data_IF_360963681895
#
_entry.id   IF_360963681895
#
_cell.length_a   1.000
_cell.length_b   1.000
_cell.length_c   1.000
_cell.angle_alpha   90.00
_cell.angle_beta   90.00
_cell.angle_gamma   90.00
#
_symmetry.space_group_name_H-M   'P 1'
#
loop_
_entity.id
_entity.type
_entity.pdbx_description
1 polymer ?
#
# COMPACT_ATOMS: atom_id res chain seq x y z
N UNK A 1 -18.97 -1.23 15.30
CA UNK A 1 -18.87 -2.85 15.01
C UNK A 1 -17.37 -2.94 15.30
N UNK A 2 -16.40 -2.22 15.49
CA UNK A 2 -15.10 -2.30 14.90
C UNK A 2 -14.58 -2.23 16.34
N UNK A 3 -15.14 -1.58 16.92
CA UNK A 3 -14.47 -1.64 18.88
C UNK A 3 -15.15 -2.59 19.64
N UNK A 4 -16.22 -3.02 19.08
CA UNK A 4 -16.60 -4.30 19.44
C UNK A 4 -16.17 -5.69 19.61
N UNK A 5 -15.71 -5.83 18.53
CA UNK A 5 -15.07 -6.76 18.31
C UNK A 5 -13.44 -7.12 17.88
N UNK A 6 -12.85 -5.74 18.24
CA UNK A 6 -11.49 -5.73 18.45
C UNK A 6 -10.47 -5.90 17.47
N UNK A 7 -10.96 -6.13 15.98
CA UNK A 7 -10.22 -6.92 14.92
C UNK A 7 -9.93 -5.84 13.93
N UNK A 8 -8.92 -5.85 12.94
CA UNK A 8 -9.10 -5.55 12.02
C UNK A 8 -10.40 -5.54 10.55
N UNK A 9 -10.27 -4.17 10.54
CA UNK A 9 -11.18 -4.62 8.92
C UNK A 9 -11.21 -4.07 7.49
N UNK A 10 -11.02 -4.93 6.52
CA UNK A 10 -11.02 -4.69 4.87
C UNK A 10 -12.27 -4.23 4.71
N UNK A 11 -12.92 -3.04 3.84
CA UNK A 11 -14.29 -2.69 2.92
C UNK A 11 -13.72 -2.73 1.78
N UNK A 12 -14.21 -3.61 0.96
CA UNK A 12 -14.02 -3.73 -0.24
C UNK A 12 -15.00 -3.38 -1.13
N UNK A 13 -15.33 -2.12 -2.06
CA UNK A 13 -16.42 -1.18 -2.63
C UNK A 13 -15.84 -1.33 -4.35
N UNK A 14 -17.06 -1.06 -4.77
CA UNK A 14 -16.57 -1.04 -6.58
C UNK A 14 -15.55 -0.12 -7.31
N UNK A 15 -15.54 1.20 -6.86
CA UNK A 15 -14.50 2.06 -7.55
C UNK A 15 -14.14 3.26 -6.14
N UNK A 16 -12.98 3.82 -6.37
CA UNK A 16 -12.10 4.94 -5.58
C UNK A 16 -13.13 5.93 -5.06
N UNK A 17 -13.85 6.10 -5.85
CA UNK A 17 -14.97 7.57 -5.27
C UNK A 17 -15.75 6.84 -4.34
N UNK A 18 -16.12 5.89 -4.21
CA UNK A 18 -17.13 5.20 -3.55
C UNK A 18 -16.07 4.74 -2.12
N UNK A 19 -14.73 4.32 -2.23
CA UNK A 19 -14.08 3.87 -1.12
C UNK A 19 -13.75 5.55 -0.77
N UNK A 20 -13.50 6.59 -0.96
CA UNK A 20 -13.31 7.73 -0.43
C UNK A 20 -14.40 8.28 -0.07
N UNK A 21 -15.96 8.32 -0.31
CA UNK A 21 -17.26 8.39 0.65
C UNK A 21 -17.21 7.26 1.47
N UNK A 22 -17.11 6.15 1.28
CA UNK A 22 -16.99 5.19 2.25
C UNK A 22 -16.28 5.65 3.69
N UNK A 23 -14.83 6.15 3.05
CA UNK A 23 -13.94 6.16 4.53
C UNK A 23 -14.30 7.84 5.11
N UNK A 24 -14.48 9.03 4.13
CA UNK A 24 -15.63 9.85 5.19
C UNK A 24 -16.51 9.66 5.60
N UNK A 25 -18.01 9.07 5.45
CA UNK A 25 -18.54 8.52 6.38
C UNK A 25 -18.55 7.60 8.00
N UNK A 26 -17.50 6.42 7.34
CA UNK A 26 -17.04 5.37 8.76
C UNK A 26 -16.46 6.69 9.88
N UNK A 27 -15.48 7.42 9.40
CA UNK A 27 -15.03 8.35 10.26
C UNK A 27 -15.97 9.40 11.47
N UNK A 28 -16.74 9.48 10.59
CA UNK A 28 -18.55 10.13 11.76
C UNK A 28 -18.32 9.15 12.72
N UNK A 29 -18.48 7.88 12.62
CA UNK A 29 -19.11 6.58 13.56
C UNK A 29 -17.77 5.96 14.87
N UNK A 30 -16.31 6.85 14.31
CA UNK A 30 -15.57 5.95 15.08
C UNK A 30 -14.97 6.93 15.75
N UNK A 31 -14.44 6.46 17.01
CA UNK A 31 -13.73 7.62 17.71
C UNK A 31 -12.67 8.39 17.36
N UNK A 32 -11.90 6.93 16.69
CA UNK A 32 -10.37 7.60 16.67
C UNK A 32 -10.47 8.07 14.76
N UNK A 33 -10.81 8.89 14.12
CA UNK A 33 -11.24 9.31 12.74
C UNK A 33 -9.71 8.53 11.68
N UNK A 34 -8.28 8.57 12.80
CA UNK A 34 -7.08 8.29 11.99
C UNK A 34 -6.74 7.00 11.51
N UNK A 35 -7.59 5.90 12.50
CA UNK A 35 -7.79 4.45 12.18
C UNK A 35 -9.08 4.38 11.27
N UNK A 36 -9.55 4.94 10.07
CA UNK A 36 -9.91 4.76 9.14
C UNK A 36 -9.00 5.23 7.78
N UNK A 37 -8.38 4.54 6.83
CA UNK A 37 -7.84 4.42 6.44
C UNK A 37 -8.02 4.20 4.56
N UNK A 38 -7.76 5.21 3.33
CA UNK A 38 -7.87 4.72 2.51
C UNK A 38 -6.92 3.70 1.67
N UNK A 39 -6.98 2.66 1.05
CA UNK A 39 -6.11 2.10 0.09
C UNK A 39 -6.40 2.69 -1.21
N UNK A 40 -5.76 3.85 -1.81
CA UNK A 40 -6.16 4.01 -2.63
C UNK A 40 -5.69 3.26 -4.09
N UNK A 41 -6.23 3.34 -5.43
CA UNK A 41 -5.66 2.75 -6.27
C UNK A 41 -4.13 3.23 -6.71
N UNK A 42 -3.93 2.63 -7.62
CA UNK A 42 -2.44 3.06 -8.19
C UNK A 42 -2.86 3.62 -9.54
N UNK A 43 -2.26 4.16 -9.62
CA UNK A 43 -2.70 5.58 -11.50
C UNK A 43 -1.90 5.03 -12.40
N UNK A 44 -1.01 4.67 -12.26
CA UNK A 44 -0.98 3.11 -13.41
C UNK A 44 -1.87 2.22 -13.56
N UNK A 45 -2.37 2.00 -14.94
CA UNK A 45 -2.57 0.99 -15.52
C UNK A 45 -1.65 -0.34 -15.54
N UNK A 46 -2.56 -1.87 -15.50
CA UNK A 46 -1.44 -2.59 -15.32
C UNK A 46 -0.59 -3.05 -16.63
N UNK A 47 0.41 -3.11 -16.55
CA UNK A 47 1.57 -2.85 -17.41
C UNK A 47 2.25 -1.71 -17.89
N UNK A 48 1.48 -0.81 -17.73
CA UNK A 48 1.84 0.63 -17.92
C UNK A 48 3.18 1.43 -17.03
N UNK A 49 3.81 2.01 -17.66
CA UNK A 49 4.81 2.84 -16.49
C UNK A 49 4.74 4.57 -16.66
N UNK A 50 4.52 3.95 -15.35
CA UNK A 50 3.45 5.74 -15.15
C UNK A 50 4.33 5.76 -13.66
N UNK A 51 4.88 7.08 -13.25
CA UNK A 51 5.43 7.76 -11.72
C UNK A 51 4.13 7.68 -11.04
N UNK A 52 4.05 6.89 -9.87
CA UNK A 52 3.22 7.14 -8.86
C UNK A 52 3.26 8.44 -7.99
N UNK A 53 2.06 8.64 -7.74
CA UNK A 53 2.00 9.96 -6.99
C UNK A 53 1.99 9.77 -5.58
N UNK A 54 3.24 11.29 -4.78
CA UNK A 54 3.64 10.89 -3.59
C UNK A 54 3.01 10.34 -2.03
N UNK A 55 1.69 11.34 -2.50
CA UNK A 55 0.42 11.35 -1.53
C UNK A 55 -0.36 9.63 -1.35
N UNK A 56 -0.78 9.27 -2.92
CA UNK A 56 -1.06 8.09 -3.07
C UNK A 56 -0.18 6.73 -2.51
N UNK A 57 1.05 7.23 -3.46
CA UNK A 57 1.82 5.60 -2.43
C UNK A 57 2.21 5.97 -0.54
N UNK A 58 2.14 7.24 -0.19
CA UNK A 58 2.24 7.11 1.45
C UNK A 58 0.40 6.44 1.96
N UNK A 59 -0.62 7.17 1.45
CA UNK A 59 -1.94 6.32 1.45
C UNK A 59 -2.11 5.11 1.62
N UNK A 60 -1.37 4.70 0.70
CA UNK A 60 -1.26 3.17 0.30
C UNK A 60 -0.19 2.25 1.70
N UNK A 61 1.13 2.91 2.05
CA UNK A 61 1.85 2.65 2.80
C UNK A 61 1.76 2.87 4.32
N UNK A 62 0.79 3.65 4.60
CA UNK A 62 -0.04 4.03 5.68
C UNK A 62 -1.26 3.32 5.95
N UNK A 63 -2.21 2.51 5.01
CA UNK A 63 -2.94 1.50 5.39
C UNK A 63 -2.48 -0.02 5.13
N UNK A 64 -1.42 -0.16 4.83
CA UNK A 64 -0.74 -1.07 4.65
C UNK A 64 -0.23 -1.89 6.15
N UNK A 65 1.06 -0.49 6.73
CA UNK A 65 1.73 -0.52 7.82
C UNK A 65 0.70 -0.77 9.08
N UNK A 66 -0.53 0.00 9.30
CA UNK A 66 -1.67 0.08 9.77
C UNK A 66 -2.21 -1.20 10.30
N UNK A 67 -2.10 -1.59 9.16
CA UNK A 67 -2.77 -3.46 8.99
C UNK A 67 -1.40 -4.30 10.09
N UNK A 68 -0.56 -4.14 9.52
CA UNK A 68 0.92 -5.14 9.84
C UNK A 68 0.52 -5.08 11.18
N UNK A 69 0.93 -3.61 11.83
CA UNK A 69 1.44 -3.09 12.88
C UNK A 69 0.47 -4.01 14.22
N UNK A 70 -1.50 -4.27 13.82
CA UNK A 70 -2.25 -4.38 14.23
C UNK A 70 -2.38 -3.87 16.23
N UNK A 71 -1.89 -2.62 15.96
CA UNK A 71 -1.94 -2.22 17.77
C UNK A 71 -3.48 -1.57 17.68
N UNK A 72 -3.60 -1.01 16.86
CA UNK A 72 -5.31 -0.64 16.63
C UNK A 72 -6.07 -1.18 15.88
N UNK A 73 -7.70 -0.92 15.69
CA UNK A 73 -8.86 -1.84 15.58
C UNK A 73 -9.01 -0.52 13.74
N UNK A 74 -7.99 -1.04 13.31
CA UNK A 74 -7.79 -0.51 12.04
C UNK A 74 -8.71 -0.57 10.74
N UNK A 75 -10.00 0.31 10.19
CA UNK A 75 -10.60 0.43 9.18
C UNK A 75 -10.02 0.79 7.56
N UNK A 76 -9.67 -0.58 7.01
CA UNK A 76 -8.72 -0.39 5.49
C UNK A 76 -9.78 -0.05 4.59
N UNK A 77 -10.35 0.97 3.80
CA UNK A 77 -11.45 1.04 2.59
C UNK A 77 -10.30 0.76 1.26
N UNK A 78 -10.51 -0.15 0.41
CA UNK A 78 -10.33 0.12 -0.79
C UNK A 78 -11.41 -0.57 -2.02
N UNK A 79 -10.88 0.24 -3.08
CA UNK A 79 -11.82 -0.41 -4.31
C UNK A 79 -11.61 -2.22 -5.21
N UNK A 80 -12.36 -2.58 -5.48
CA UNK A 80 -12.30 -3.77 -6.44
C UNK A 80 -10.91 -3.66 -7.49
N UNK A 81 -10.49 -2.05 -7.55
CA UNK A 81 -9.89 -2.20 -8.43
C UNK A 81 -8.28 -2.26 -8.07
N UNK A 82 -7.82 -1.37 -6.27
CA UNK A 82 -6.96 -1.67 -5.53
C UNK A 82 -6.62 -3.37 -5.03
N UNK A 83 -8.24 -3.90 -4.44
CA UNK A 83 -7.96 -5.15 -4.50
C UNK A 83 -7.43 -5.95 -5.45
N UNK A 84 -7.58 -5.67 -7.25
CA UNK A 84 -6.46 -6.32 -8.07
C UNK A 84 -5.01 -6.23 -8.30
N UNK A 85 -4.73 -4.97 -7.59
CA UNK A 85 -3.24 -4.82 -7.42
C UNK A 85 -2.31 -5.49 -6.80
N UNK A 86 -1.23 -6.08 -7.28
CA UNK A 86 0.04 -6.90 -6.47
C UNK A 86 0.18 -5.46 -5.90
N UNK A 87 0.89 -6.23 -4.48
CA UNK A 87 1.35 -5.03 -3.18
C UNK A 87 2.48 -6.29 -2.67
N UNK A 88 3.38 -5.51 -1.42
CA UNK A 88 4.59 -6.30 -1.38
C UNK A 88 4.12 -7.18 0.00
N UNK A 89 4.72 -8.42 0.26
CA UNK A 89 4.11 -9.17 1.23
C UNK A 89 4.18 -8.86 2.78
N UNK A 90 3.13 -8.99 3.30
CA UNK A 90 2.94 -8.14 5.40
C UNK A 90 4.40 -8.61 5.85
N UNK A 91 5.22 -9.78 5.53
CA UNK A 91 5.97 -10.10 6.36
C UNK A 91 7.20 -9.67 5.94
N UNK A 92 7.71 -8.76 4.17
CA UNK A 92 8.72 -8.26 4.48
C UNK A 92 8.39 -6.60 4.93
N UNK A 93 6.90 -6.20 4.67
CA UNK A 93 6.84 -4.97 5.28
C UNK A 93 7.00 -4.68 6.78
N UNK A 94 6.82 -5.70 7.47
CA UNK A 94 6.90 -5.84 8.58
C UNK A 94 8.71 -5.95 9.31
N UNK A 95 8.74 -6.68 8.79
CA UNK A 95 10.74 -6.98 8.59
C UNK A 95 11.69 -5.43 8.66
N UNK A 96 10.87 -4.34 7.46
CA UNK A 96 11.41 -3.24 7.11
C UNK A 96 10.95 -1.83 8.28
N UNK A 97 9.93 -2.34 8.87
CA UNK A 97 9.96 -1.68 9.49
C UNK A 97 11.11 -1.01 10.75
N UNK A 98 11.26 0.26 11.02
CA UNK A 98 12.18 0.50 11.82
C UNK A 98 11.92 1.61 12.81
N UNK A 99 12.13 1.12 14.00
CA UNK A 99 11.72 2.68 15.09
C UNK A 99 12.97 3.63 15.49
N UNK A 100 12.71 5.25 15.24
CA UNK A 100 13.68 5.84 15.82
C UNK A 100 13.55 6.14 17.18
N UNK A 101 14.01 5.99 18.23
CA UNK A 101 13.60 6.88 19.70
C UNK A 101 15.06 7.91 19.98
N UNK A 102 14.64 8.77 21.13
CA UNK A 102 15.40 9.26 21.66
C UNK A 102 16.06 9.01 22.79
N UNK A 103 17.43 9.33 22.91
CA UNK A 103 18.49 8.46 23.57
C UNK A 103 19.10 6.87 22.76
N UNK A 104 18.35 6.64 21.80
CA UNK A 104 19.16 5.59 21.33
C UNK A 104 20.28 5.75 20.69
N UNK A 105 21.34 4.68 20.68
CA UNK A 105 22.48 4.46 19.94
C UNK A 105 22.23 3.79 18.48
N UNK A 106 22.47 5.48 16.57
CA UNK A 106 22.08 5.00 16.06
C UNK A 106 23.30 5.24 14.78
N UNK A 107 23.89 4.11 14.31
CA UNK A 107 24.94 4.35 13.43
C UNK A 107 24.63 5.34 11.87
N UNK A 108 24.86 6.36 12.03
CA UNK A 108 24.28 7.38 11.06
C UNK A 108 24.67 7.16 9.54
N UNK A 109 25.61 6.69 9.52
CA UNK A 109 26.09 5.87 7.90
C UNK A 109 25.36 4.69 7.46
N UNK A 110 25.26 3.99 8.19
CA UNK A 110 24.05 2.59 8.50
C UNK A 110 22.69 2.93 7.92
N UNK A 111 22.46 4.10 9.01
CA UNK A 111 20.79 4.93 8.91
C UNK A 111 20.51 5.37 7.70
N UNK A 112 21.60 6.08 6.63
CA UNK A 112 21.24 6.80 5.78
C UNK A 112 21.20 5.40 4.55
N UNK A 113 22.15 4.58 4.17
CA UNK A 113 21.92 3.21 3.60
C UNK A 113 20.83 2.46 3.82
N UNK A 114 20.20 2.29 5.14
CA UNK A 114 18.62 1.80 5.25
C UNK A 114 17.82 2.33 4.58
N UNK A 115 17.89 3.68 4.57
CA UNK A 115 16.77 4.65 3.72
C UNK A 115 16.76 4.69 2.21
N UNK A 116 17.71 4.42 2.10
CA UNK A 116 18.12 3.91 0.31
C UNK A 116 17.38 2.72 0.10
N UNK A 117 17.81 1.43 0.78
CA UNK A 117 17.15 0.51 0.68
C UNK A 117 15.70 0.15 0.81
N UNK A 118 15.29 1.61 2.06
CA UNK A 118 13.89 1.36 1.80
C UNK A 118 12.82 2.19 0.66
N UNK A 119 13.72 2.71 -0.34
CA UNK A 119 13.57 3.34 -1.37
C UNK A 119 13.00 5.01 -1.47
N UNK A 120 13.96 5.50 0.03
CA UNK A 120 13.86 7.42 0.07
C UNK A 120 14.67 7.67 -0.82
N UNK A 121 14.48 8.93 -1.48
CA UNK A 121 14.63 9.67 -1.99
C UNK A 121 15.91 10.93 -1.64
N UNK A 122 17.21 10.93 -1.53
CA UNK A 122 18.12 12.35 -1.44
C UNK A 122 17.80 13.26 -1.76
N UNK A 123 17.25 14.37 -1.30
CA UNK A 123 16.98 15.15 -1.57
C UNK A 123 17.30 16.84 -0.92
N UNK A 124 17.53 18.09 -1.58
CA UNK A 124 18.93 19.04 -0.22
C UNK A 124 17.28 19.51 0.13
N UNK A 125 16.08 19.14 -0.03
CA UNK A 125 15.23 19.97 1.21
C UNK A 125 13.72 18.89 1.48
N UNK A 126 13.19 18.67 2.43
CA UNK A 126 12.36 17.26 2.15
C UNK A 126 11.10 18.28 2.22
N UNK A 127 10.02 17.87 1.20
CA UNK A 127 8.75 18.58 1.27
C UNK A 127 8.12 17.19 0.39
N UNK A 128 8.40 15.70 0.11
CA UNK A 128 7.14 15.20 0.04
C UNK A 128 7.55 13.63 0.66
N UNK A 129 6.39 12.84 1.12
CA UNK A 129 6.69 11.27 1.70
C UNK A 129 7.99 10.94 0.48
N UNK A 130 8.53 9.94 1.49
CA UNK A 130 9.71 8.97 0.75
C UNK A 130 10.81 9.87 0.78
N UNK A 131 10.94 11.06 0.92
CA UNK A 131 12.21 12.16 0.44
C UNK A 131 13.27 11.90 2.08
N UNK A 132 14.43 12.46 1.70
CA UNK A 132 14.98 12.87 2.68
C UNK A 132 16.33 13.62 2.76
N UNK A 133 16.55 14.09 3.73
CA UNK A 133 18.49 14.91 3.77
C UNK A 133 19.26 15.02 4.56
N UNK A 134 20.45 15.37 4.22
CA UNK A 134 21.25 14.88 5.53
C UNK A 134 22.36 15.96 5.57
N UNK A 135 22.46 16.51 6.23
CA UNK A 135 23.15 17.87 6.64
C UNK A 135 24.03 17.51 8.30
N UNK A 136 25.33 17.03 8.45
CA UNK A 136 26.19 17.04 9.42
C UNK A 136 25.54 16.02 9.93
N UNK A 137 25.03 16.60 11.60
CA UNK A 137 24.25 15.28 12.45
C UNK A 137 23.05 15.38 12.00
N UNK A 138 21.86 16.34 11.13
CA UNK A 138 20.98 16.35 11.18
C UNK A 138 20.42 15.58 9.92
N UNK A 139 19.62 14.83 9.89
CA UNK A 139 18.41 13.52 8.94
C UNK A 139 16.99 14.40 9.02
N UNK A 140 16.95 15.06 7.87
CA UNK A 140 15.44 15.13 7.69
C UNK A 140 14.57 14.44 6.98
N UNK A 141 13.79 13.48 7.38
CA UNK A 141 13.10 12.52 6.72
C UNK A 141 11.27 12.82 6.45
N UNK A 142 10.37 12.43 5.54
CA UNK A 142 9.59 12.20 5.82
C UNK A 142 8.54 10.73 5.62
N UNK A 143 8.60 10.26 6.28
CA UNK A 143 8.08 8.63 6.49
C UNK A 143 6.67 8.47 6.43
N UNK A 144 6.42 7.53 5.19
CA UNK A 144 4.63 7.55 5.03
C UNK A 144 3.94 7.43 5.96
N UNK A 145 4.44 6.68 7.24
CA UNK A 145 3.64 6.51 8.73
C UNK A 145 3.47 8.19 9.26
N UNK A 146 3.88 8.73 8.79
CA UNK A 146 3.59 10.18 9.98
C UNK A 146 2.97 11.10 8.61
N UNK A 147 1.94 12.15 9.20
CA UNK A 147 1.50 13.27 8.38
C UNK A 147 2.45 14.04 8.24
N UNK A 148 3.36 14.52 8.70
CA UNK A 148 4.57 15.52 8.65
C UNK A 148 5.83 14.75 8.88
N UNK A 149 7.17 15.58 8.00
CA UNK A 149 8.35 15.40 8.28
C UNK A 149 9.02 15.46 9.44
N UNK A 150 10.33 14.19 9.74
CA UNK A 150 10.32 14.66 11.06
C UNK A 150 12.36 14.98 10.86
N UNK A 151 12.54 15.88 11.59
CA UNK A 151 14.50 15.81 12.25
C UNK A 151 14.71 15.03 13.13
N UNK A 152 15.95 14.27 12.97
CA UNK A 152 16.53 13.42 13.90
C UNK A 152 17.68 14.30 13.92
N UNK A 153 17.95 15.19 15.17
CA UNK A 153 19.45 15.45 15.18
C UNK A 153 19.67 14.53 16.46
N UNK A 154 21.61 14.09 15.69
CA UNK A 154 22.21 13.47 16.33
C UNK A 154 23.51 14.21 17.07
N UNK A 155 23.86 13.95 18.25
CA UNK A 155 25.02 14.01 19.06
C UNK A 155 25.99 12.66 19.09
N UNK A 156 27.06 12.75 17.98
CA UNK A 156 28.31 11.42 17.95
C UNK A 156 26.51 10.16 17.01
N UNK A 157 27.06 9.01 17.67
CA UNK A 157 25.96 8.20 17.00
C UNK A 157 24.15 8.36 17.91
N UNK A 158 24.22 8.77 19.48
CA UNK A 158 23.26 9.10 19.91
C UNK A 158 22.24 9.80 18.76
N UNK A 159 20.80 9.77 19.09
CA UNK A 159 19.41 10.56 19.01
C UNK A 159 19.35 11.24 19.56
N UNK A 160 19.96 12.75 19.81
CA UNK A 160 19.56 13.69 20.53
C UNK A 160 18.05 14.59 20.84
N UNK A 161 17.62 14.49 19.71
CA UNK A 161 16.19 15.45 19.18
C UNK A 161 15.09 14.32 18.32
N UNK A 162 14.18 14.11 18.76
CA UNK A 162 13.19 13.98 17.00
C UNK A 162 12.29 15.02 17.52
N UNK A 163 11.75 15.78 15.98
CA UNK A 163 11.01 16.81 16.10
C UNK A 163 9.92 16.31 14.59
N UNK A 164 8.87 16.54 14.45
CA UNK A 164 8.05 17.24 13.64
C UNK A 164 8.79 18.68 12.80
N UNK A 165 8.42 18.61 11.70
CA UNK A 165 8.66 19.99 11.38
C UNK A 165 7.72 20.73 10.33
N UNK A 166 7.85 21.91 9.10
CA UNK A 166 7.09 22.12 8.38
C UNK A 166 7.41 22.22 7.52
N UNK A 167 7.11 21.33 6.23
CA UNK A 167 7.61 20.88 5.07
C UNK A 167 7.73 22.46 3.94
N UNK A 168 7.05 23.32 4.12
CA UNK A 168 6.89 24.52 3.36
C UNK A 168 7.98 25.80 3.78
N UNK A 169 7.66 25.75 5.57
CA UNK A 169 8.85 26.69 5.88
C UNK A 169 9.87 26.24 6.42
N UNK A 170 10.17 24.79 6.55
CA UNK A 170 11.32 23.81 7.07
C UNK A 170 11.65 24.36 8.95
N UNK A 171 11.00 24.64 9.19
CA UNK A 171 10.84 24.91 10.81
C UNK A 171 10.51 23.95 11.60
N UNK A 172 11.04 23.49 12.49
CA UNK A 172 11.27 22.70 13.69
C UNK A 172 9.52 22.89 14.28
N UNK A 173 8.75 22.36 14.56
CA UNK A 173 7.56 22.06 15.63
C UNK A 173 7.47 21.57 16.49
N UNK A 174 6.80 20.32 16.90
CA UNK A 174 6.35 19.56 18.10
C UNK A 174 7.98 18.63 17.91
N UNK A 175 7.91 18.41 19.33
CA UNK A 175 9.10 17.25 19.37
C UNK A 175 8.29 15.88 19.88
N UNK A 176 8.93 14.77 19.14
CA UNK A 176 8.47 13.41 19.57
C UNK A 176 9.37 12.60 20.35
N UNK A 177 8.89 11.41 20.95
CA UNK A 177 9.87 10.94 20.98
C UNK A 177 10.15 9.46 20.43
N UNK A 178 9.42 8.65 19.95
CA UNK A 178 9.59 8.11 18.97
C UNK A 178 9.18 8.48 17.15
N UNK A 179 9.39 7.66 16.68
CA UNK A 179 9.45 7.62 14.97
C UNK A 179 9.75 6.19 14.29
N UNK A 180 8.20 5.87 13.79
CA UNK A 180 7.96 4.23 12.61
C UNK A 180 8.27 4.50 11.30
N UNK A 181 10.03 4.29 10.89
CA UNK A 181 10.14 4.83 9.55
C UNK A 181 9.58 3.15 9.35
N UNK A 182 9.27 3.01 7.75
CA UNK A 182 8.62 1.85 6.79
C UNK A 182 9.58 2.33 5.91
N UNK A 183 9.23 1.59 4.28
CA UNK A 183 9.23 1.58 3.54
C UNK A 183 8.87 2.83 2.48
N UNK A 184 9.11 3.53 2.03
CA UNK A 184 9.26 5.00 1.26
C UNK A 184 7.94 4.66 0.12
N UNK A 185 8.06 3.28 -0.59
CA UNK A 185 7.19 2.37 -1.76
C UNK A 185 6.98 1.22 -1.73
N UNK A 186 6.10 0.63 -2.31
CA UNK A 186 5.81 -0.83 -2.30
C UNK A 186 7.26 -1.70 -2.88
N UNK A 187 7.85 -0.95 -4.03
CA UNK A 187 8.69 -1.76 -4.78
C UNK A 187 10.28 -1.39 -4.42
N UNK A 188 10.47 -2.42 -3.42
CA UNK A 188 11.96 -2.25 -2.73
C UNK A 188 13.17 -2.44 -3.78
N UNK A 189 13.96 -1.68 -3.63
CA UNK A 189 15.06 -1.78 -5.28
C UNK A 189 15.69 -2.79 -4.49
N UNK A 190 16.18 -2.82 -3.01
CA UNK A 190 17.05 -3.68 -2.98
C UNK A 190 16.91 -5.31 -3.21
N UNK A 191 15.97 -5.00 -3.98
CA UNK A 191 15.42 -7.06 -4.31
C UNK A 191 16.15 -6.80 -5.72
N UNK A 192 15.87 -5.76 -6.50
CA UNK A 192 16.30 -5.60 -8.07
C UNK A 192 17.58 -6.33 -8.16
N UNK A 193 18.81 -7.11 -7.51
CA UNK A 193 20.27 -7.56 -7.67
C UNK A 193 19.32 -8.78 -8.10
N UNK A 194 18.49 -9.35 -7.63
CA UNK A 194 17.71 -10.90 -7.59
C UNK A 194 16.22 -10.98 -8.51
N UNK A 195 15.91 -9.93 -8.80
CA UNK A 195 14.44 -9.44 -9.72
C UNK A 195 15.12 -9.60 -11.17
N UNK A 196 16.65 -8.85 -11.79
CA UNK A 196 17.13 -8.73 -12.61
C UNK A 196 17.53 -10.31 -13.24
N UNK A 197 18.12 -11.45 -12.77
CA UNK A 197 18.16 -12.74 -12.88
C UNK A 197 17.27 -13.54 -14.19
N UNK A 198 15.83 -13.09 -13.00
CA UNK A 198 14.34 -13.10 -14.67
C UNK A 198 14.29 -12.72 -15.66
N UNK A 199 14.81 -11.34 -15.45
CA UNK A 199 14.37 -10.05 -16.39
C UNK A 199 15.34 -9.82 -17.75
N UNK A 200 16.21 -10.28 -17.13
CA UNK A 200 17.46 -10.45 -18.55
C UNK A 200 16.96 -11.52 -19.52
N UNK A 201 15.76 -12.68 -19.03
CA UNK A 201 15.43 -13.85 -19.78
C UNK A 201 14.43 -13.73 -20.65
N UNK A 202 14.24 -12.61 -20.72
CA UNK A 202 12.48 -11.68 -21.46
C UNK A 202 13.23 -11.45 -22.82
N UNK A 203 12.55 -12.21 -23.45
CA UNK A 203 13.06 -11.67 -25.01
C UNK A 203 12.60 -10.08 -25.49
N UNK A 204 13.87 -9.40 -25.71
CA UNK A 204 13.90 -8.49 -25.51
C UNK A 204 14.36 -7.40 -27.48
N UNK A 205 14.84 -8.31 -28.12
CA UNK A 205 15.07 -7.88 -29.38
C UNK A 205 14.16 -7.65 -30.30
N UNK A 206 13.10 -7.07 -30.40
CA UNK A 206 11.71 -7.51 -30.58
C UNK A 206 11.37 -5.62 -30.55
N UNK A 207 11.61 -5.40 -29.35
CA UNK A 207 11.04 -4.08 -28.86
C UNK A 207 11.93 -3.06 -29.38
N UNK A 208 10.74 -1.86 -29.57
CA UNK A 208 10.76 -0.33 -29.86
C UNK A 208 12.44 0.22 -29.36
N UNK A 209 13.10 1.18 -29.99
CA UNK A 209 14.48 1.53 -29.46
C UNK A 209 14.84 1.82 -28.51
N UNK A 210 13.42 3.29 -27.98
CA UNK A 210 13.04 3.89 -26.82
C UNK A 210 12.87 3.01 -25.78
N UNK A 211 12.00 1.74 -25.44
CA UNK A 211 11.85 0.74 -24.64
C UNK A 211 13.12 -0.04 -24.80
N UNK A 212 13.63 -0.27 -25.63
CA UNK A 212 14.94 -1.30 -25.34
C UNK A 212 16.14 -0.55 -24.63
N UNK A 213 16.43 0.71 -24.69
CA UNK A 213 16.96 1.63 -24.01
C UNK A 213 16.57 2.03 -22.41
N UNK A 214 15.47 1.95 -22.17
CA UNK A 214 14.48 2.06 -21.15
C UNK A 214 14.97 0.91 -20.29
N UNK A 215 14.46 -0.18 -21.21
CA UNK A 215 15.07 -1.75 -20.38
C UNK A 215 15.82 -1.85 -19.81
N UNK A 216 17.67 -1.18 -20.68
CA UNK A 216 18.44 -1.39 -20.44
C UNK A 216 18.93 -0.92 -18.89
N UNK A 217 18.28 0.63 -18.64
CA UNK A 217 18.72 1.32 -18.11
C UNK A 217 17.94 0.77 -16.50
N UNK A 218 16.91 0.48 -16.69
CA UNK A 218 16.09 0.02 -15.38
C UNK A 218 16.39 -0.88 -15.53
N UNK A 219 17.09 -2.21 -15.86
CA UNK A 219 17.96 -3.20 -15.19
C UNK A 219 19.40 -3.04 -14.80
N UNK A 220 19.74 -1.91 -15.38
CA UNK A 220 21.23 -1.21 -14.70
C UNK A 220 20.78 -0.90 -13.01
N UNK A 221 19.92 0.15 -12.85
CA UNK A 221 19.21 0.54 -11.81
C UNK A 221 18.71 -0.59 -10.93
N UNK A 222 17.86 -1.52 -11.16
CA UNK A 222 17.75 -2.87 -10.51
C UNK A 222 18.66 -3.43 -10.44
N UNK A 223 19.86 -3.78 -10.92
CA UNK A 223 21.10 -4.70 -10.38
C UNK A 223 22.00 -3.87 -9.28
N UNK A 224 21.88 -2.51 -9.35
CA UNK A 224 22.82 -1.57 -8.49
C UNK A 224 21.94 -1.26 -7.12
N UNK A 225 20.28 -2.03 -7.25
CA UNK A 225 19.54 -2.00 -6.06
C UNK A 225 19.01 -0.58 -5.95
N UNK A 226 19.01 0.35 -6.88
CA UNK A 226 18.77 2.07 -7.00
C UNK A 226 17.38 1.90 -7.18
N UNK A 227 16.64 3.08 -6.92
CA UNK A 227 14.98 3.54 -6.53
C UNK A 227 15.43 4.50 -7.93
N UNK A 228 14.21 4.56 -8.69
CA UNK A 228 13.80 5.01 -10.27
C UNK A 228 12.25 5.16 -10.49
N UNK A 229 11.68 6.40 -11.01
CA UNK A 229 10.37 6.55 -10.90
C UNK A 229 9.06 5.20 -11.34
N UNK A 230 9.77 4.78 -12.14
CA UNK A 230 8.33 3.70 -12.72
C UNK A 230 8.77 2.48 -12.14
N UNK A 231 10.00 1.82 -10.99
CA UNK A 231 10.04 0.86 -10.13
C UNK A 231 9.02 0.10 -9.92
N UNK A 232 7.79 0.58 -9.62
CA UNK A 232 6.72 0.00 -9.17
C UNK A 232 6.43 -1.51 -10.38
N UNK A 233 6.65 -0.79 -11.40
CA UNK A 233 6.40 -1.64 -12.98
C UNK A 233 6.76 -2.94 -12.39
N UNK A 234 8.24 -3.01 -11.95
CA UNK A 234 8.81 -4.31 -11.53
C UNK A 234 8.52 -4.80 -10.64
N UNK A 235 7.44 -4.53 -9.95
CA UNK A 235 6.77 -5.14 -8.13
C UNK A 235 6.70 -6.62 -8.67
N UNK A 236 5.82 -7.21 -9.22
CA UNK A 236 5.88 -9.02 -9.50
C UNK A 236 7.27 -9.32 -9.43
N UNK A 237 8.27 -8.63 -9.74
CA UNK A 237 9.66 -9.80 -10.14
C UNK A 237 10.19 -9.38 -8.34
N UNK A 238 10.15 -7.53 -8.06
CA UNK A 238 10.88 -7.41 -6.69
C UNK A 238 9.92 -8.37 -5.33
N UNK A 239 8.86 -8.77 -5.75
CA UNK A 239 8.34 -9.51 -4.30
C UNK A 239 7.61 -10.24 -4.97
N UNK A 240 6.89 -11.67 -4.16
CA UNK A 240 6.12 -12.41 -4.71
C UNK A 240 4.69 -11.92 -4.27
N UNK A 241 3.60 -12.54 -5.40
CA UNK A 241 2.58 -11.94 -5.93
C UNK A 241 1.63 -12.33 -4.41
N UNK A 242 1.49 -10.82 -3.71
CA UNK A 242 0.52 -10.60 -2.89
C UNK A 242 -0.91 -9.66 -3.01
N UNK A 243 -2.11 -9.94 -1.67
CA UNK A 243 -2.80 -8.87 -2.33
C UNK A 243 -3.34 -8.27 -1.18
N UNK A 244 -4.30 -7.55 -0.50
CA UNK A 244 -4.68 -6.62 0.13
C UNK A 244 -4.94 -7.30 1.12
N UNK A 245 -6.14 -9.37 1.02
CA UNK A 245 -6.68 -10.15 1.58
C UNK A 245 -5.36 -10.72 2.36
N UNK A 246 -3.81 -10.25 2.25
CA UNK A 246 -2.94 -11.04 2.83
C UNK A 246 -2.50 -10.25 4.07
N UNK A 247 -2.85 -8.81 3.72
CA UNK A 247 -2.69 -8.28 5.27
C UNK A 247 -3.62 -8.29 6.17
N UNK A 248 -5.06 -8.00 5.76
CA UNK A 248 -6.12 -8.60 6.69
C UNK A 248 -5.96 -10.34 7.73
N UNK A 249 -5.59 -9.90 8.67
CA UNK A 249 -5.15 -11.48 10.05
C UNK A 249 -6.76 -12.21 9.81
N UNK A 250 -6.05 -13.88 10.05
CA UNK A 250 -7.42 -14.38 10.04
C UNK A 250 -8.57 -14.05 11.07
N UNK A 251 -8.45 -13.44 12.22
CA UNK A 251 -9.56 -12.73 13.04
C UNK A 251 -9.92 -11.63 12.41
N UNK A 252 -9.51 -11.37 11.37
CA UNK A 252 -9.88 -9.51 10.94
C UNK A 252 -11.60 -10.04 10.21
N UNK A 253 -12.25 -9.43 9.63
CA UNK A 253 -13.34 -9.28 8.90
C UNK A 253 -13.33 -8.56 7.70
N UNK A 254 -13.92 -9.63 6.26
CA UNK A 254 -13.34 -9.12 5.18
C UNK A 254 -15.12 -8.16 5.22
N UNK A 255 -15.41 -7.26 4.83
CA UNK A 255 -16.93 -6.47 4.12
C UNK A 255 -16.49 -6.30 3.01
N UNK A 256 -17.86 -6.88 1.99
CA UNK A 256 -17.98 -6.59 0.59
C UNK A 256 -19.33 -5.51 0.43
N UNK A 257 -19.29 -4.73 -0.05
CA UNK A 257 -20.41 -3.24 -0.69
C UNK A 257 -20.74 -3.88 -1.63
N UNK A 258 -21.83 -4.55 -2.07
CA UNK A 258 -22.16 -5.64 -3.29
C UNK A 258 -21.41 -6.33 -3.99
N UNK A 259 -21.03 -7.48 -3.27
CA UNK A 259 -20.07 -8.35 -3.80
C UNK A 259 -20.32 -9.03 -4.91
N UNK A 260 -21.57 -8.93 -5.75
CA UNK A 260 -21.73 -9.15 -7.19
C UNK A 260 -21.26 -8.49 -8.09
N UNK A 261 -21.51 -7.11 -7.67
CA UNK A 261 -20.84 -5.57 -8.66
C UNK A 261 -19.76 -5.56 -8.33
N UNK A 262 -18.83 -6.01 -7.10
CA UNK A 262 -17.46 -6.14 -7.11
C UNK A 262 -16.78 -7.08 -7.84
N UNK A 263 -17.46 -8.40 -7.87
CA UNK A 263 -17.25 -9.36 -8.83
C UNK A 263 -16.97 -8.86 -10.37
N UNK A 264 -18.36 -8.47 -10.98
CA UNK A 264 -18.56 -8.10 -12.37
C UNK A 264 -17.26 -6.76 -12.30
N UNK A 265 -16.51 -6.16 -11.30
CA UNK A 265 -16.19 -4.62 -11.67
C UNK A 265 -14.38 -5.73 -11.91
N UNK A 266 -14.36 -6.38 -10.88
CA UNK A 266 -13.10 -7.61 -11.04
C UNK A 266 -12.98 -8.01 -12.75
N UNK A 267 -13.94 -8.91 -12.95
CA UNK A 267 -14.44 -9.48 -14.08
C UNK A 267 -13.84 -8.02 -15.71
N UNK A 268 -13.90 -7.41 -15.45
CA UNK A 268 -14.23 -6.16 -16.07
C UNK A 268 -12.45 -5.73 -16.34
N UNK A 269 -11.94 -6.04 -15.02
CA UNK A 269 -10.66 -5.05 -14.60
C UNK A 269 -9.60 -6.50 -15.58
N UNK A 270 -10.03 -7.59 -15.30
CA UNK A 270 -9.22 -8.73 -15.81
C UNK A 270 -9.42 -8.64 -17.50
N UNK A 271 -10.07 -8.95 -17.88
CA UNK A 271 -10.48 -8.17 -19.39
C UNK A 271 -9.73 -7.20 -19.92
N UNK A 272 -9.35 -5.73 -18.96
CA UNK A 272 -8.68 -4.83 -19.45
C UNK A 272 -7.23 -4.94 -19.44
N UNK A 273 -7.08 -5.72 -18.30
CA UNK A 273 -5.47 -6.28 -18.14
C UNK A 273 -4.67 -7.42 -19.14
N UNK A 274 -5.70 -8.18 -19.69
CA UNK A 274 -5.42 -8.57 -20.51
C UNK A 274 -5.13 -7.88 -21.82
N UNK A 275 -6.03 -6.99 -22.32
CA UNK A 275 -5.89 -5.93 -23.76
C UNK A 275 -4.59 -5.13 -23.57
N UNK A 276 -4.50 -4.77 -22.73
CA UNK A 276 -3.11 -4.12 -22.13
C UNK A 276 -2.05 -5.01 -22.55
N UNK A 277 -1.93 -6.05 -21.58
CA UNK A 277 -0.76 -6.60 -22.09
C UNK A 277 -0.47 -6.60 -23.61
N UNK A 278 -1.79 -7.85 -23.83
CA UNK A 278 -1.71 -7.64 -25.96
C UNK A 278 -1.03 -6.53 -26.43
N UNK A 279 -1.55 -5.27 -26.08
CA UNK A 279 -1.37 -4.01 -26.76
C UNK A 279 -0.05 -3.98 -26.64
N UNK A 280 0.90 -3.66 -25.15
CA UNK A 280 1.73 -3.16 -25.24
C UNK A 280 3.13 -4.59 -25.47
N UNK A 281 3.12 -5.80 -25.96
CA UNK A 281 3.08 -6.66 -26.45
C UNK A 281 3.43 -6.77 -28.20
N UNK A 282 2.49 -6.13 -28.60
CA UNK A 282 1.77 -5.82 -30.02
C UNK A 282 3.04 -4.58 -30.65
N UNK A 283 2.66 -3.71 -29.89
CA UNK A 283 3.36 -2.24 -29.86
C UNK A 283 5.21 -2.38 -29.93
N UNK A 284 5.26 -3.36 -29.45
CA UNK A 284 6.75 -3.90 -28.78
C UNK A 284 7.01 -2.49 -27.93
N UNK A 285 6.42 -2.33 -27.11
CA UNK A 285 6.56 -1.38 -25.60
C UNK A 285 7.18 -2.45 -24.65
N UNK A 286 6.80 -3.28 -24.46
CA UNK A 286 7.05 -4.09 -22.82
C UNK A 286 7.55 -5.33 -23.62
N UNK A 287 8.60 -6.62 -23.41
CA UNK A 287 8.79 -7.63 -23.56
C UNK A 287 7.74 -8.48 -23.41
N UNK A 288 7.47 -9.59 -24.30
CA UNK A 288 6.56 -10.84 -23.92
C UNK A 288 6.63 -11.45 -22.65
N UNK A 289 5.52 -11.98 -22.46
CA UNK A 289 5.55 -12.58 -21.12
C UNK A 289 6.39 -12.67 -19.96
N UNK A 290 6.01 -11.08 -19.57
CA UNK A 290 6.02 -10.53 -18.52
C UNK A 290 5.15 -10.99 -17.63
N UNK A 291 5.31 -11.08 -16.37
CA UNK A 291 4.71 -11.86 -15.07
C UNK A 291 3.28 -10.70 -14.99
N UNK A 292 2.25 -11.00 -14.75
CA UNK A 292 0.69 -11.23 -14.25
C UNK A 292 1.08 -9.50 -13.67
N UNK A 293 0.91 -8.32 -13.86
CA UNK A 293 1.09 -6.77 -12.92
C UNK A 293 -0.50 -6.75 -12.96
N UNK A 294 -1.42 -7.99 -13.01
CA UNK A 294 -2.68 -7.77 -12.31
C UNK A 294 -3.36 -9.32 -11.33
N UNK A 295 -3.92 -8.90 -10.30
CA UNK A 295 -4.87 -10.34 -9.68
C UNK A 295 -5.88 -10.89 -10.27
N UNK A 296 -6.31 -11.68 -10.83
CA UNK A 296 -7.58 -11.77 -11.50
C UNK A 296 -8.72 -12.33 -10.52
N UNK A 297 -9.75 -12.47 -10.90
CA UNK A 297 -10.62 -13.15 -10.00
C UNK A 297 -10.37 -14.62 -9.20
N UNK A 298 -10.13 -15.30 -10.48
CA UNK A 298 -9.62 -16.73 -10.17
C UNK A 298 -8.83 -16.56 -9.20
N UNK A 299 -7.80 -15.80 -8.70
CA UNK A 299 -7.07 -15.66 -7.67
C UNK A 299 -7.34 -14.68 -6.11
N UNK A 300 -8.39 -14.44 -6.62
CA UNK A 300 -8.85 -13.75 -5.26
C UNK A 300 -10.06 -14.41 -4.68
N UNK A 301 -10.86 -14.85 -5.48
CA UNK A 301 -12.08 -15.56 -5.01
C UNK A 301 -11.70 -16.58 -3.93
N UNK A 302 -10.99 -17.57 -4.41
CA UNK A 302 -10.11 -18.80 -2.87
C UNK A 302 -10.04 -17.58 -1.91
N UNK A 303 -9.02 -16.69 -1.93
CA UNK A 303 -8.57 -15.95 -0.70
C UNK A 303 -10.12 -15.32 -0.19
N UNK A 304 -10.91 -14.58 -0.70
CA UNK A 304 -11.86 -14.07 -0.23
C UNK A 304 -12.82 -15.11 0.62
N UNK A 305 -12.70 -16.44 0.04
CA UNK A 305 -14.15 -17.30 0.30
C UNK A 305 -13.40 -18.30 1.63
N UNK A 306 -12.27 -17.78 1.93
CA UNK A 306 -11.39 -18.42 3.35
C UNK A 306 -11.13 -17.16 4.34
N UNK A 307 -12.00 -15.69 4.37
CA UNK A 307 -12.08 -15.10 4.90
C UNK A 307 -13.67 -14.92 5.77
N UNK A 308 -13.46 -14.89 7.16
CA UNK A 308 -14.20 -14.59 7.74
C UNK A 308 -14.96 -12.86 7.07
N UNK A 309 -16.43 -13.01 6.28
CA UNK A 309 -17.13 -11.78 5.64
C UNK A 309 -18.22 -11.58 5.97
N UNK A 310 -18.51 -10.37 5.64
CA UNK A 310 -20.06 -9.88 5.40
C UNK A 310 -20.23 -9.11 4.14
N UNK A 311 -21.70 -9.72 3.61
CA UNK A 311 -22.11 -8.68 2.33
C UNK A 311 -22.67 -8.09 2.38
N UNK A 312 -22.95 -6.85 2.27
CA UNK A 312 -23.95 -5.87 2.35
C UNK A 312 -24.74 -5.63 0.83
N UNK A 313 -25.71 -5.63 0.26
CA UNK A 313 -26.67 -5.20 -0.94
C UNK A 313 -26.12 -3.97 -1.15
N UNK A 314 -24.89 -3.23 -0.96
CA UNK A 314 -25.35 -1.61 -1.04
C UNK A 314 -25.02 -0.88 0.07
N UNK A 315 -24.41 -0.30 0.88
CA UNK A 315 -24.08 0.35 2.37
C UNK A 315 -24.63 1.55 1.56
N UNK A 316 -24.39 2.39 1.08
CA UNK A 316 -24.70 3.34 -0.08
C UNK A 316 -26.13 3.67 0.17
N UNK A 317 -26.71 2.80 -0.55
CA UNK A 317 -28.31 2.56 -1.34
C UNK A 317 -29.42 2.36 0.41
N UNK A 318 -28.16 2.11 1.19
CA UNK A 318 -29.54 1.34 2.68
C UNK A 318 -29.96 2.84 3.08
N UNK A 319 -29.83 3.91 2.89
CA UNK A 319 -30.57 4.86 3.22
C UNK A 319 -32.19 5.00 3.20
N UNK A 320 -32.58 4.15 2.13
CA UNK A 320 -34.22 3.78 1.98
C UNK A 320 -34.61 2.44 2.15
N UNK A 321 -34.05 1.18 2.60
CA UNK A 321 -33.86 -0.09 2.31
C UNK A 321 -33.86 -1.00 3.50
N UNK A 322 -34.23 -2.27 3.39
CA UNK A 322 -33.81 -3.10 4.73
C UNK A 322 -33.04 -3.45 4.35
N UNK A 323 -31.90 -3.74 5.15
CA UNK A 323 -30.46 -4.77 5.92
C UNK A 323 -30.86 -6.12 5.02
N UNK A 324 -30.24 -5.87 3.99
CA UNK A 324 -30.06 -7.32 3.57
C UNK A 324 -28.55 -8.63 3.84
N UNK A 325 -28.37 -8.34 5.00
CA UNK A 325 -26.71 -8.64 5.54
C UNK A 325 -26.55 -10.27 5.56
N UNK A 326 -26.04 -11.25 4.51
CA UNK A 326 -25.61 -12.67 4.63
C UNK A 326 -24.14 -12.54 5.10
N UNK A 327 -24.56 -13.98 6.58
CA UNK A 327 -22.85 -14.05 6.73
C UNK A 327 -22.99 -15.86 6.54
N UNK A 328 -21.49 -15.44 5.30
CA UNK A 328 -21.08 -16.51 4.94
C UNK A 328 -19.86 -16.83 6.12
N UNK A 329 -19.93 -18.45 6.60
CA UNK A 329 -18.66 -18.58 7.19
C UNK A 329 -19.09 -19.54 8.53
N UNK A 330 -19.03 -20.41 8.24
CA UNK A 330 -19.59 -21.35 9.29
C UNK A 330 -19.32 -20.91 11.13
N UNK A 331 -19.87 -20.58 11.63
CA UNK A 331 -19.97 -21.06 13.12
C UNK A 331 -21.04 -20.15 13.67
N UNK A 332 -22.73 -20.94 13.80
CA UNK A 332 -23.53 -20.54 14.78
C UNK A 332 -23.10 -20.63 16.46
N UNK A 333 -23.09 -19.28 16.40
CA UNK A 333 -22.78 -18.42 18.10
C UNK A 333 -22.60 -16.96 17.56
N UNK A 334 -23.21 -16.17 17.52
CA UNK A 334 -23.19 -14.84 18.32
C UNK A 334 -23.93 -13.95 17.22
N UNK A 335 -25.39 -13.95 17.53
CA UNK A 335 -26.38 -13.21 17.35
C UNK A 335 -27.07 -12.34 18.67
N UNK A 336 -26.97 -11.45 19.22
CA UNK A 336 -27.96 -11.12 20.55
C UNK A 336 -29.02 -10.69 19.09
N UNK A 337 -30.37 -11.40 19.47
CA UNK A 337 -31.51 -11.06 19.19
C UNK A 337 -31.94 -9.16 19.40
N UNK A 338 -31.91 -8.57 18.21
CA UNK A 338 -32.31 -6.94 18.27
C UNK A 338 -33.49 -7.18 17.71
N UNK A 339 -34.67 -7.66 18.52
CA UNK A 339 -36.04 -7.53 18.48
C UNK A 339 -36.27 -5.93 18.35
N UNK A 340 -36.90 -5.40 17.32
CA UNK A 340 -37.70 -4.10 16.83
C UNK A 340 -38.48 -3.69 18.31
N UNK A 341 -37.81 -2.64 19.12
CA UNK A 341 -39.00 -2.04 20.04
C UNK A 341 -39.57 -0.82 18.91
N UNK A 342 -40.59 -1.11 18.59
CA UNK A 342 -41.46 0.16 18.04
C UNK A 342 -42.00 0.48 19.51
N UNK A 343 -42.08 1.56 20.11
CA UNK A 343 -43.13 2.41 20.56
C UNK A 343 -42.40 4.23 20.53
#
# INVERSE_FOLDING_TARGET
>A
LAKALKQPFLVVVDDEAQANQMVESLKVFVEQPNDVLCLPDRDALPYERLISDALTMQKRMQAMIALVEQERDVIAVCSARALTQPVMPPQELSAALYTLQVGHEVDLTLMLEHLFKLGYEPVAEVEEPGQFSHRGGIVDLFPPTLPRPVRVEFFGDEIESLRTFDQETQRSLNPIATCVIGPAREALPIRGPEAVKELEQLPTEMLVSESEERWKRDLENLRQGLSFDDITFYLPYLHNVTTMLDYLPRSGLLILDNAESIQNRIAELDEQAQEMKERFERDRENPPHLRDAHIGWNRLEPKIQQRRQLNFAGILSAVEGEFDAQLRGGTEQLMPNYSSANA
#
